data_IF_466654742045
#
_entry.id   IF_466654742045
#
_cell.length_a   1.000
_cell.length_b   1.000
_cell.length_c   1.000
_cell.angle_alpha   90.00
_cell.angle_beta   90.00
_cell.angle_gamma   90.00
#
_symmetry.space_group_name_H-M   'P 1'
#
loop_
_entity.id
_entity.type
_entity.pdbx_description
1 polymer ?
#
# COMPACT_ATOMS: atom_id res chain seq x y z
N UNK A 1 7.17 -1.99 -0.85
CA UNK A 1 8.35 -2.31 -1.87
C UNK A 1 9.34 -3.68 -1.15
N UNK A 2 10.00 -4.37 -2.36
CA UNK A 2 10.70 -5.40 -1.65
C UNK A 2 12.54 -5.19 -2.60
N UNK A 3 12.95 -5.65 -2.01
CA UNK A 3 14.28 -5.66 -2.30
C UNK A 3 14.81 -6.73 -3.32
N UNK A 4 15.42 -7.58 -4.88
CA UNK A 4 15.66 -8.44 -5.25
C UNK A 4 17.21 -8.12 -5.12
N UNK A 5 17.85 -9.32 -3.93
CA UNK A 5 19.80 -9.18 -3.96
C UNK A 5 20.37 -9.95 -5.29
N UNK A 6 20.98 -9.28 -5.49
CA UNK A 6 21.61 -10.08 -7.28
C UNK A 6 23.02 -10.40 -6.82
N UNK A 7 23.52 -11.47 -7.38
CA UNK A 7 24.47 -12.40 -7.31
C UNK A 7 25.59 -11.36 -7.52
N UNK A 8 26.89 -11.38 -6.97
CA UNK A 8 28.07 -10.41 -8.00
C UNK A 8 28.46 -10.72 -9.17
N UNK A 9 28.95 -9.93 -10.09
CA UNK A 9 29.28 -9.91 -11.20
C UNK A 9 30.87 -10.01 -11.40
N UNK A 10 30.94 -11.74 -12.17
CA UNK A 10 32.18 -11.89 -12.70
C UNK A 10 32.81 -10.96 -13.63
N UNK A 11 33.76 -9.78 -13.72
CA UNK A 11 34.35 -8.91 -14.69
C UNK A 11 35.48 -9.36 -15.09
N UNK A 12 36.56 -10.41 -14.21
CA UNK A 12 37.69 -10.71 -14.82
C UNK A 12 38.54 -11.40 -13.67
N UNK A 13 39.58 -11.56 -14.05
CA UNK A 13 40.56 -12.35 -12.90
C UNK A 13 40.56 -13.99 -13.75
N UNK A 14 41.58 -14.72 -13.27
CA UNK A 14 41.86 -16.04 -13.64
C UNK A 14 40.96 -16.91 -12.74
N UNK A 15 40.89 -18.16 -13.65
CA UNK A 15 40.06 -19.12 -12.74
C UNK A 15 40.75 -19.42 -11.02
N UNK A 16 41.64 -19.38 -10.45
CA UNK A 16 41.98 -19.64 -9.57
C UNK A 16 41.50 -17.86 -8.13
N UNK A 17 41.54 -16.70 -9.19
CA UNK A 17 41.65 -15.78 -8.56
C UNK A 17 40.62 -14.89 -9.19
N UNK A 18 39.15 -14.75 -9.30
CA UNK A 18 38.37 -14.49 -10.32
C UNK A 18 38.12 -13.09 -9.16
N UNK A 19 37.82 -12.09 -10.34
CA UNK A 19 37.78 -10.57 -9.82
C UNK A 19 35.90 -10.36 -10.08
N UNK A 20 35.38 -9.93 -8.82
CA UNK A 20 34.16 -9.66 -8.69
C UNK A 20 33.25 -8.60 -8.67
N UNK A 21 32.74 -7.82 -9.60
CA UNK A 21 31.85 -6.53 -9.07
C UNK A 21 30.72 -6.27 -8.35
N UNK A 22 30.15 -6.36 -7.41
CA UNK A 22 28.87 -6.02 -6.81
C UNK A 22 27.70 -5.70 -7.45
N UNK A 23 26.59 -6.04 -7.35
CA UNK A 23 25.27 -5.67 -8.01
C UNK A 23 24.65 -4.70 -6.71
N UNK A 24 24.25 -4.21 -7.01
CA UNK A 24 22.97 -2.91 -5.96
C UNK A 24 21.86 -4.27 -6.16
N UNK A 25 21.19 -3.40 -5.41
CA UNK A 25 19.73 -4.76 -4.86
C UNK A 25 18.68 -3.65 -5.91
N UNK A 26 18.10 -4.29 -6.64
CA UNK A 26 16.74 -4.12 -7.47
C UNK A 26 15.48 -3.93 -6.67
N UNK A 27 15.47 -2.79 -6.56
CA UNK A 27 13.87 -2.47 -5.74
C UNK A 27 12.82 -2.37 -6.55
N UNK A 28 11.63 -3.41 -6.15
CA UNK A 28 10.19 -3.46 -6.97
C UNK A 28 8.98 -3.09 -5.90
N UNK A 29 7.45 -2.71 -6.99
CA UNK A 29 6.87 -2.25 -6.46
C UNK A 29 6.52 -3.10 -6.20
N UNK A 30 5.53 -3.52 -4.61
CA UNK A 30 5.27 -4.65 -3.67
C UNK A 30 3.81 -4.37 -3.28
N UNK A 31 3.21 -5.38 -3.70
CA UNK A 31 1.19 -5.22 -3.24
C UNK A 31 1.00 -6.64 -2.30
N UNK A 32 2.13 -7.43 -1.99
CA UNK A 32 1.65 -8.45 -1.27
C UNK A 32 1.19 -7.82 0.20
N UNK A 33 1.47 -7.06 0.58
CA UNK A 33 1.21 -6.28 1.96
C UNK A 33 1.75 -7.01 3.23
N UNK A 34 1.19 -7.14 3.85
CA UNK A 34 1.10 -7.98 5.37
C UNK A 34 2.16 -9.76 4.94
N UNK A 35 1.46 -10.11 4.14
CA UNK A 35 1.43 -11.27 3.25
C UNK A 35 2.98 -11.72 3.21
N UNK A 36 3.55 -10.97 2.78
CA UNK A 36 5.02 -10.98 2.57
C UNK A 36 5.86 -11.08 3.75
N UNK A 37 5.68 -10.15 4.80
CA UNK A 37 6.18 -9.89 6.08
C UNK A 37 6.43 -10.99 6.73
N UNK A 38 7.84 -11.28 7.39
CA UNK A 38 8.28 -12.65 7.61
C UNK A 38 7.52 -12.20 9.36
N UNK A 39 7.38 -11.17 10.19
CA UNK A 39 7.48 -10.73 11.21
C UNK A 39 5.80 -10.05 11.59
N UNK A 40 4.68 -10.09 10.42
CA UNK A 40 3.85 -10.09 10.62
C UNK A 40 2.73 -11.33 10.96
N UNK A 41 2.05 -10.68 12.31
CA UNK A 41 1.38 -11.96 12.93
C UNK A 41 0.42 -11.94 12.17
N UNK A 42 -0.19 -12.76 11.32
CA UNK A 42 -1.57 -12.66 10.34
C UNK A 42 -2.66 -13.97 10.65
N UNK A 43 -3.58 -13.35 11.48
CA UNK A 43 -4.88 -14.29 11.58
C UNK A 43 -5.88 -13.44 10.32
N UNK A 44 -6.29 -14.55 9.70
CA UNK A 44 -7.64 -14.12 8.47
C UNK A 44 -8.47 -13.81 9.81
N UNK A 45 -9.27 -14.60 10.50
CA UNK A 45 -9.93 -13.95 11.30
C UNK A 45 -10.61 -12.46 11.90
N UNK A 46 -9.37 -12.76 12.51
CA UNK A 46 -9.10 -11.25 12.56
C UNK A 46 -8.64 -9.95 11.77
N UNK A 47 -8.59 -10.08 11.10
CA UNK A 47 -8.43 -9.36 9.49
C UNK A 47 -6.99 -8.91 9.76
N UNK A 48 -6.50 -7.58 8.88
CA UNK A 48 -5.07 -6.80 8.94
C UNK A 48 -5.40 -5.69 9.75
N UNK A 49 -4.46 -5.65 10.22
CA UNK A 49 -3.71 -4.19 10.73
C UNK A 49 -4.54 -3.06 10.39
N UNK A 50 -5.50 -2.06 11.01
CA UNK A 50 -5.93 -0.57 10.08
C UNK A 50 -4.81 0.65 10.28
N UNK A 51 -3.93 0.35 9.71
CA UNK A 51 -2.79 1.09 9.35
C UNK A 51 -3.14 2.90 9.16
N UNK A 52 -4.80 2.68 8.52
CA UNK A 52 -5.12 4.02 7.70
C UNK A 52 -5.98 4.66 8.46
N UNK A 53 -6.37 4.00 9.49
CA UNK A 53 -7.46 4.12 10.71
C UNK A 53 -7.72 5.77 10.93
N UNK A 54 -6.11 6.05 11.83
CA UNK A 54 -6.00 7.48 12.70
C UNK A 54 -5.32 8.38 11.37
N UNK A 55 -5.37 8.07 10.42
CA UNK A 55 -5.16 9.08 8.80
C UNK A 55 -7.14 9.39 8.31
N UNK A 56 -8.20 8.91 8.92
CA UNK A 56 -9.37 9.12 8.74
C UNK A 56 -10.17 9.93 9.99
N UNK A 57 -9.40 9.15 11.05
CA UNK A 57 -10.27 10.08 12.41
C UNK A 57 -9.54 11.40 12.75
N UNK A 58 -8.30 11.51 12.63
CA UNK A 58 -8.02 12.66 12.21
C UNK A 58 -8.31 14.35 11.34
N UNK A 59 -9.25 13.83 10.43
CA UNK A 59 -9.63 14.28 9.59
C UNK A 59 -10.65 15.00 10.33
N UNK A 60 -11.71 14.37 11.06
CA UNK A 60 -12.58 15.03 11.61
C UNK A 60 -13.92 14.92 11.06
N UNK A 61 -14.24 14.54 9.40
CA UNK A 61 -15.34 14.54 8.92
C UNK A 61 -16.11 13.07 8.28
N UNK A 62 -15.51 12.43 9.28
CA UNK A 62 -16.54 10.87 9.07
C UNK A 62 -16.72 10.69 10.83
N UNK A 63 -18.08 9.79 10.68
CA UNK A 63 -18.34 9.34 12.20
C UNK A 63 -18.59 8.06 11.78
N UNK A 64 -18.71 7.62 12.88
CA UNK A 64 -18.82 6.07 12.61
C UNK A 64 -20.19 6.03 13.40
N UNK A 65 -20.92 4.49 12.77
CA UNK A 65 -22.26 4.38 12.55
C UNK A 65 -22.61 3.18 13.97
N UNK A 66 -23.40 3.12 15.11
CA UNK A 66 -23.73 2.34 15.40
C UNK A 66 -23.63 0.99 15.16
N UNK A 67 -24.73 0.79 13.99
CA UNK A 67 -24.66 -0.78 13.46
C UNK A 67 -24.45 -0.24 12.01
N UNK A 68 -24.34 -1.16 11.35
CA UNK A 68 -24.74 -1.22 9.44
C UNK A 68 -25.86 -0.81 8.88
N UNK A 69 -26.07 0.35 8.06
CA UNK A 69 -27.25 0.50 7.47
C UNK A 69 -27.93 -0.16 6.32
N UNK A 70 -27.04 -0.93 5.78
CA UNK A 70 -27.75 -1.61 4.56
C UNK A 70 -28.68 -2.91 4.81
N UNK A 71 -29.39 -2.69 4.80
CA UNK A 71 -30.64 -4.00 4.72
C UNK A 71 -29.95 -5.08 4.28
N UNK A 72 -29.19 -5.36 3.36
CA UNK A 72 -28.70 -6.66 3.04
C UNK A 72 -27.73 -7.33 4.33
N UNK A 73 -27.08 -6.15 4.36
CA UNK A 73 -25.83 -6.50 5.94
C UNK A 73 -26.92 -6.57 7.17
N UNK A 74 -27.84 -6.03 7.06
CA UNK A 74 -28.75 -6.34 8.53
C UNK A 74 -29.33 -7.76 8.29
N UNK A 75 -29.43 -7.82 7.02
CA UNK A 75 -30.58 -9.37 7.12
C UNK A 75 -29.15 -10.76 7.32
N UNK A 76 -28.29 -10.50 6.83
CA UNK A 76 -27.01 -11.46 6.58
C UNK A 76 -26.48 -11.53 8.54
N UNK A 77 -26.38 -10.28 8.95
CA UNK A 77 -26.14 -10.61 10.51
C UNK A 77 -27.35 -10.98 11.84
N UNK A 78 -27.97 -10.90 10.86
CA UNK A 78 -29.58 -11.49 11.62
C UNK A 78 -29.54 -13.44 11.14
N UNK A 79 -29.17 -13.97 10.59
CA UNK A 79 -29.21 -15.49 9.93
C UNK A 79 -27.84 -16.11 10.89
N UNK A 80 -28.09 -16.56 11.70
CA UNK A 80 -27.67 -17.39 12.55
C UNK A 80 -26.77 -18.97 12.43
N UNK A 81 -27.42 -19.34 10.78
CA UNK A 81 -26.82 -20.02 9.93
C UNK A 81 -25.51 -19.45 9.72
N UNK A 82 -25.09 -18.23 9.28
CA UNK A 82 -23.76 -17.60 9.24
C UNK A 82 -22.49 -17.61 10.11
N UNK A 83 -22.82 -17.61 11.48
CA UNK A 83 -21.70 -17.49 12.61
C UNK A 83 -20.69 -18.16 12.20
N UNK A 84 -20.59 -19.34 11.78
CA UNK A 84 -19.40 -20.07 11.74
C UNK A 84 -18.42 -19.55 10.90
N UNK A 85 -19.14 -18.86 9.39
CA UNK A 85 -18.26 -17.90 8.24
C UNK A 85 -17.93 -16.43 8.75
N UNK A 86 -18.56 -15.88 10.10
CA UNK A 86 -18.26 -14.09 10.63
C UNK A 86 -17.28 -14.31 11.15
N UNK A 87 -16.81 -13.33 10.79
CA UNK A 87 -15.43 -12.75 11.21
C UNK A 87 -15.33 -11.90 13.12
N UNK A 88 -14.65 -12.17 13.64
CA UNK A 88 -14.55 -12.32 14.86
C UNK A 88 -14.72 -10.53 14.81
N UNK A 89 -13.92 -9.97 14.59
CA UNK A 89 -13.53 -8.29 14.44
C UNK A 89 -14.88 -7.61 13.32
N UNK A 90 -16.13 -7.15 13.56
CA UNK A 90 -17.32 -6.98 13.47
C UNK A 90 -17.02 -5.57 13.05
N UNK A 91 -16.12 -4.70 12.41
CA UNK A 91 -15.92 -3.26 13.20
C UNK A 91 -17.10 -2.47 12.68
N UNK A 92 -17.91 -1.36 13.33
CA UNK A 92 -19.10 -0.64 12.95
C UNK A 92 -18.45 0.20 11.24
N UNK A 93 -19.79 0.36 10.71
CA UNK A 93 -18.81 1.04 9.28
C UNK A 93 -18.84 2.74 9.79
N UNK A 94 -18.50 3.33 8.50
CA UNK A 94 -18.10 4.78 8.81
C UNK A 94 -18.37 5.78 7.52
N UNK A 95 -18.98 6.77 7.90
CA UNK A 95 -19.30 7.74 6.89
C UNK A 95 -19.08 9.22 7.00
N UNK A 96 -19.41 9.79 5.63
CA UNK A 96 -18.95 10.99 6.04
C UNK A 96 -20.20 11.90 7.27
N UNK A 97 -19.77 13.03 7.46
CA UNK A 97 -20.92 13.58 8.41
C UNK A 97 -21.95 14.35 7.43
N UNK A 98 -22.90 14.63 8.14
CA UNK A 98 -23.76 15.88 7.62
C UNK A 98 -22.86 16.34 6.62
N UNK A 99 -23.33 17.65 5.49
CA UNK A 99 -23.05 17.97 5.05
C UNK A 99 -20.88 18.07 4.67
N UNK A 100 -20.31 16.74 4.92
CA UNK A 100 -19.00 16.71 4.36
C UNK A 100 -19.25 16.20 3.33
N UNK A 101 -17.68 15.89 2.74
CA UNK A 101 -17.60 15.28 1.27
C UNK A 101 -16.09 14.57 2.00
N UNK A 102 -15.78 13.22 1.51
CA UNK A 102 -14.62 12.86 2.24
C UNK A 102 -13.79 11.91 1.10
N UNK A 103 -14.11 12.41 -0.10
CA UNK A 103 -13.64 11.77 -1.40
C UNK A 103 -11.97 12.26 -1.24
N UNK A 104 -10.93 11.59 -2.02
CA UNK A 104 -9.73 12.00 -2.24
C UNK A 104 -9.93 13.36 -3.45
N UNK A 105 -11.09 12.78 -3.98
CA UNK A 105 -11.03 14.17 -5.67
C UNK A 105 -11.44 15.68 -4.87
N UNK A 106 -12.37 16.09 -3.22
CA UNK A 106 -12.43 16.59 -2.60
C UNK A 106 -11.68 17.21 -2.30
N UNK A 107 -10.57 16.89 -1.16
CA UNK A 107 -9.36 16.89 -0.69
C UNK A 107 -8.61 17.93 -1.85
N UNK A 108 -8.28 17.25 -3.36
CA UNK A 108 -7.62 17.54 -4.41
C UNK A 108 -7.72 19.06 -4.79
N UNK A 109 -9.01 18.90 -5.30
CA UNK A 109 -9.70 20.05 -5.55
C UNK A 109 -10.13 21.54 -4.44
N UNK A 110 -9.42 21.24 -3.57
CA UNK A 110 -9.66 21.98 -2.03
C UNK A 110 -8.03 22.69 -2.30
N UNK A 111 -7.40 21.67 -2.65
CA UNK A 111 -5.75 21.93 -2.65
C UNK A 111 -4.98 21.27 -1.38
N UNK A 112 -6.15 19.98 -0.81
CA UNK A 112 -5.41 19.64 0.38
C UNK A 112 -4.59 18.52 0.23
N UNK A 113 -3.50 18.57 0.42
CA UNK A 113 -2.31 17.03 0.23
C UNK A 113 -3.06 16.04 1.88
N UNK A 114 -3.53 14.75 1.22
CA UNK A 114 -3.91 14.04 2.46
C UNK A 114 -2.58 12.85 2.50
N UNK A 115 -2.84 12.40 3.79
CA UNK A 115 -1.73 11.13 4.11
C UNK A 115 -1.36 10.05 2.93
N UNK A 116 -2.83 9.90 2.42
CA UNK A 116 -3.20 8.98 1.38
C UNK A 116 -2.35 9.45 -0.03
N UNK A 117 -2.22 10.35 -0.48
CA UNK A 117 -1.74 11.28 -1.46
C UNK A 117 -0.37 10.91 -1.57
N UNK A 118 0.43 11.46 -0.31
CA UNK A 118 1.54 11.45 0.12
C UNK A 118 2.55 10.03 0.42
N UNK A 119 1.70 9.00 0.93
CA UNK A 119 1.90 7.47 0.53
C UNK A 119 2.05 7.40 -0.72
N UNK A 120 1.47 7.50 -1.48
CA UNK A 120 1.33 7.00 -3.22
C UNK A 120 2.32 7.56 -3.78
N UNK A 121 2.65 9.17 -3.52
CA UNK A 121 3.57 9.67 -3.97
C UNK A 121 5.32 9.39 -3.03
N UNK A 122 5.18 9.00 -2.33
CA UNK A 122 6.50 7.82 -2.20
C UNK A 122 6.66 6.73 -2.61
N UNK A 123 5.53 6.13 -2.83
CA UNK A 123 5.52 4.94 -3.02
C UNK A 123 5.81 4.36 -4.85
N UNK A 124 5.32 5.10 -5.49
CA UNK A 124 5.53 6.03 -6.85
C UNK A 124 7.49 6.25 -7.25
N UNK A 125 7.44 7.13 -6.12
CA UNK A 125 8.94 7.00 -6.22
C UNK A 125 9.97 6.21 -6.53
N UNK A 126 9.55 5.08 -5.99
CA UNK A 126 10.57 4.31 -5.70
C UNK A 126 11.76 4.32 -4.71
N UNK A 127 11.42 5.26 -4.28
CA UNK A 127 13.35 5.71 -3.54
C UNK A 127 14.19 5.91 -4.79
N UNK A 128 14.23 6.63 -6.03
CA UNK A 128 14.45 6.62 -6.82
C UNK A 128 15.92 7.60 -6.73
N UNK A 129 15.78 8.78 -5.85
CA UNK A 129 16.94 9.25 -5.11
C UNK A 129 18.05 8.53 -4.06
N UNK A 130 17.29 7.47 -4.02
CA UNK A 130 19.05 6.65 -3.62
C UNK A 130 19.67 6.14 -4.54
N UNK A 131 18.79 5.38 -5.95
CA UNK A 131 19.44 4.70 -7.03
C UNK A 131 20.64 5.92 -7.43
N UNK A 132 22.20 5.34 -7.33
CA UNK A 132 23.57 6.04 -7.45
C UNK A 132 23.64 5.23 -9.12
N UNK A 133 23.18 4.27 -9.41
CA UNK A 133 23.91 3.80 -10.43
C UNK A 133 22.85 4.26 -11.76
N UNK A 134 24.23 4.60 -12.84
CA UNK A 134 24.22 5.37 -13.65
C UNK A 134 23.51 4.72 -15.20
N UNK A 135 22.99 3.56 -14.72
CA UNK A 135 22.06 2.81 -15.98
C UNK A 135 20.72 2.46 -15.27
N UNK A 136 20.56 2.29 -13.96
CA UNK A 136 19.52 2.59 -13.79
C UNK A 136 18.56 3.65 -13.51
N UNK A 137 18.95 4.77 -13.72
CA UNK A 137 18.41 5.86 -13.61
C UNK A 137 18.04 6.38 -15.02
N UNK A 138 18.90 5.72 -15.96
CA UNK A 138 18.16 5.70 -17.51
C UNK A 138 17.33 5.85 -17.91
N UNK A 139 16.37 6.73 -18.25
CA UNK A 139 14.71 6.82 -18.74
C UNK A 139 14.86 6.00 -20.76
N UNK A 140 14.33 4.75 -20.37
CA UNK A 140 14.24 4.44 -22.26
C UNK A 140 13.68 5.93 -23.02
N UNK A 141 14.56 5.77 -24.46
CA UNK A 141 13.65 6.26 -25.25
C UNK A 141 12.06 5.68 -25.51
N UNK A 142 10.64 6.46 -24.68
CA UNK A 142 10.06 5.87 -25.00
C UNK A 142 8.89 7.23 -25.54
N UNK A 143 7.34 7.04 -26.48
CA UNK A 143 6.68 8.04 -26.49
C UNK A 143 5.23 8.03 -25.31
N UNK A 144 5.55 8.88 -24.74
CA UNK A 144 4.09 9.28 -23.81
C UNK A 144 2.92 9.49 -24.59
N UNK A 145 2.93 9.67 -25.92
CA UNK A 145 1.37 10.05 -26.06
C UNK A 145 0.73 11.09 -25.59
N UNK A 146 1.09 12.21 -25.17
CA UNK A 146 0.93 13.57 -24.67
C UNK A 146 0.36 13.36 -23.19
N UNK A 147 0.95 12.45 -22.54
CA UNK A 147 1.12 12.17 -20.89
C UNK A 147 2.05 13.05 -20.50
N UNK A 148 1.65 14.17 -19.76
CA UNK A 148 2.49 14.95 -19.09
C UNK A 148 3.53 14.44 -18.16
#
# INVERSE_FOLDING_TARGET
MRQIHQADTLVGGTKDAPIFESNAPLKVYDCAGAYSDLNADIDVRKGLDKLRSNWILEREDTEQLSQASSGFTQQRLADDGLDHLRFEALEPPRRAQKGKRVTQMHYARRGIITPEMEYIALRENMTRTKVTDPVLTQKAPGESLARQ
#
